data_IF_411423469792
#
_entry.id   IF_411423469792
#
_cell.length_a   1.000
_cell.length_b   1.000
_cell.length_c   1.000
_cell.angle_alpha   90.00
_cell.angle_beta   90.00
_cell.angle_gamma   90.00
#
_symmetry.space_group_name_H-M   'P 1'
#
loop_
_entity.id
_entity.type
_entity.pdbx_description
1 polymer ?
#
# COMPACT_ATOMS: atom_id res chain seq x y z
N UNK A 1 -50.63 1.22 1.06
CA UNK A 1 -49.36 1.86 2.00
C UNK A 1 -48.17 1.53 1.67
N UNK A 2 -47.83 1.61 0.19
CA UNK A 2 -46.09 1.25 0.25
C UNK A 2 -45.67 2.04 1.12
N UNK A 3 -44.71 0.82 1.65
CA UNK A 3 -43.14 0.66 2.14
C UNK A 3 -42.65 0.70 1.14
N UNK A 4 -42.19 1.00 0.22
CA UNK A 4 -40.55 0.83 -0.65
C UNK A 4 -39.60 1.13 0.29
N UNK A 5 -39.38 0.07 1.03
CA UNK A 5 -38.27 -0.06 2.18
C UNK A 5 -36.86 -0.41 0.80
N UNK A 6 -36.33 0.91 0.35
CA UNK A 6 -35.48 0.59 -0.28
C UNK A 6 -33.97 -0.53 -0.24
N UNK A 7 -34.18 -1.16 -0.83
CA UNK A 7 -32.89 -1.69 -1.23
C UNK A 7 -31.64 -1.21 -1.14
N UNK A 8 -31.45 -0.51 -0.24
CA UNK A 8 -30.17 0.49 -0.32
C UNK A 8 -28.83 -0.47 -0.44
N UNK A 9 -28.29 -0.88 -1.72
CA UNK A 9 -27.66 -1.48 -2.52
C UNK A 9 -26.38 -1.02 -1.34
N UNK A 10 -25.98 -2.01 -0.55
CA UNK A 10 -24.73 -2.65 -0.15
C UNK A 10 -23.80 -2.94 -0.85
N UNK A 11 -23.21 -1.16 -1.02
CA UNK A 11 -21.71 -1.88 -2.30
C UNK A 11 -20.76 -2.41 -1.80
N UNK A 12 -20.68 -3.76 -1.72
CA UNK A 12 -19.65 -4.54 -2.36
C UNK A 12 -18.18 -3.60 -1.87
N UNK A 13 -17.85 -3.68 -0.59
CA UNK A 13 -16.58 -2.66 0.13
C UNK A 13 -15.06 -4.03 -0.08
N UNK A 14 -15.50 -5.01 -0.35
CA UNK A 14 -14.18 -6.20 -0.39
C UNK A 14 -13.87 -6.11 -1.59
N UNK A 15 -14.44 -5.56 -2.74
CA UNK A 15 -13.38 -4.88 -3.82
C UNK A 15 -12.02 -3.89 -3.90
N UNK A 16 -12.85 -3.14 -2.92
CA UNK A 16 -11.47 -1.79 -2.69
C UNK A 16 -9.87 -2.49 -1.62
N UNK A 17 -10.15 -2.88 -0.97
CA UNK A 17 -9.48 -3.84 0.01
C UNK A 17 -8.51 -4.63 -0.91
N UNK A 18 -8.67 -5.42 -2.18
CA UNK A 18 -8.23 -5.94 -2.73
C UNK A 18 -7.18 -5.06 -3.35
N UNK A 19 -8.02 -4.48 -4.35
CA UNK A 19 -7.32 -3.10 -5.18
C UNK A 19 -6.44 -2.53 -4.15
N UNK A 20 -6.42 -2.25 -3.32
CA UNK A 20 -5.22 -1.46 -2.14
C UNK A 20 -3.93 -2.65 -2.16
N UNK A 21 -4.37 -3.48 -1.64
CA UNK A 21 -3.22 -4.57 -1.07
C UNK A 21 -2.33 -4.42 -2.70
N UNK A 22 -3.25 -5.34 -3.49
CA UNK A 22 -2.50 -5.78 -4.89
C UNK A 22 -1.63 -4.37 -5.27
N UNK A 23 -1.81 -3.00 -5.22
CA UNK A 23 -1.55 -1.99 -5.43
C UNK A 23 -0.10 -2.06 -3.98
N UNK A 24 -0.46 -2.21 -3.34
CA UNK A 24 0.65 -2.16 -1.96
C UNK A 24 1.83 -2.97 -2.30
N UNK A 25 1.56 -4.39 -2.61
CA UNK A 25 2.24 -5.59 -2.97
C UNK A 25 3.11 -5.21 -4.11
N UNK A 26 2.38 -4.33 -5.38
CA UNK A 26 3.17 -3.66 -6.47
C UNK A 26 4.67 -2.82 -6.15
N UNK A 27 4.24 -1.99 -5.10
CA UNK A 27 4.93 -0.62 -4.73
C UNK A 27 6.31 -1.17 -3.76
N UNK A 28 5.71 -1.98 -3.06
CA UNK A 28 6.83 -2.66 -2.49
C UNK A 28 7.81 -3.91 -3.46
N UNK A 29 7.29 -4.30 -4.18
CA UNK A 29 8.00 -5.07 -5.00
C UNK A 29 8.96 -4.17 -5.89
N UNK A 30 8.37 -3.16 -6.52
CA UNK A 30 9.47 -1.78 -7.04
C UNK A 30 10.48 -1.80 -6.24
N UNK A 31 10.17 -1.69 -5.12
CA UNK A 31 11.49 -1.06 -4.48
C UNK A 31 13.04 -2.68 -4.52
N UNK A 32 12.21 -3.49 -4.58
CA UNK A 32 12.95 -4.58 -5.23
C UNK A 32 13.25 -5.33 -6.30
N UNK A 33 13.06 -4.29 -7.31
CA UNK A 33 13.48 -4.33 -8.98
C UNK A 33 12.41 -4.90 -9.84
N UNK A 34 10.88 -4.96 -9.24
CA UNK A 34 9.63 -5.64 -10.47
C UNK A 34 9.37 -4.08 -10.96
N UNK A 35 9.64 -4.36 -12.50
CA UNK A 35 9.38 -3.65 -13.12
C UNK A 35 7.78 -3.19 -13.58
N UNK A 36 6.90 -4.24 -13.91
CA UNK A 36 5.56 -4.38 -13.45
C UNK A 36 5.23 -3.96 -14.97
N UNK A 37 5.82 -4.46 -16.46
CA UNK A 37 5.86 -4.42 -17.37
C UNK A 37 4.08 -5.30 -18.07
N UNK A 38 3.47 -4.60 -18.85
CA UNK A 38 1.93 -5.43 -19.35
C UNK A 38 2.06 -7.31 -19.18
N UNK A 39 3.29 -8.04 -19.36
CA UNK A 39 3.38 -9.39 -19.72
C UNK A 39 4.59 -9.83 -18.80
N UNK A 40 4.85 -9.03 -17.58
CA UNK A 40 5.86 -9.74 -16.11
C UNK A 40 5.02 -10.54 -15.28
N UNK A 41 3.31 -10.49 -15.19
CA UNK A 41 2.79 -10.93 -14.50
C UNK A 41 2.39 -10.39 -12.79
N UNK A 42 2.50 -11.19 -12.21
CA UNK A 42 2.49 -10.54 -10.15
C UNK A 42 4.26 -10.55 -9.58
N UNK A 43 4.47 -9.87 -9.03
CA UNK A 43 5.81 -9.86 -8.17
C UNK A 43 6.22 -11.65 -7.49
N UNK A 44 7.37 -11.77 -8.13
CA UNK A 44 7.53 -13.02 -7.12
C UNK A 44 8.47 -13.04 -5.60
N UNK A 45 8.43 -14.16 -5.17
CA UNK A 45 9.16 -14.01 -3.48
C UNK A 45 11.00 -13.15 -3.56
N UNK A 46 11.82 -13.19 -4.32
CA UNK A 46 12.79 -12.53 -4.20
C UNK A 46 12.78 -11.05 -4.52
N UNK A 47 11.64 -10.21 -5.63
CA UNK A 47 11.37 -8.78 -5.58
C UNK A 47 10.72 -8.52 -4.44
N UNK A 48 9.59 -9.26 -4.09
CA UNK A 48 9.37 -9.09 -2.41
C UNK A 48 10.35 -8.91 -1.63
N UNK A 49 11.42 -9.92 -1.45
CA UNK A 49 11.83 -9.58 -0.13
C UNK A 49 12.81 -8.60 0.03
N UNK A 50 13.44 -8.16 -1.34
CA UNK A 50 14.69 -6.90 -1.75
C UNK A 50 13.28 -5.73 -1.17
N UNK A 51 12.40 -5.52 -1.65
CA UNK A 51 11.02 -4.24 -1.38
C UNK A 51 10.93 -4.14 0.00
N UNK A 52 10.60 -5.59 0.40
CA UNK A 52 10.75 -5.16 2.38
C UNK A 52 11.56 -4.69 3.39
N UNK A 53 12.86 -5.53 2.36
CA UNK A 53 14.24 -5.41 3.46
C UNK A 53 14.42 -3.18 2.98
N UNK A 54 14.12 -2.71 1.64
CA UNK A 54 14.52 -1.77 1.48
C UNK A 54 13.11 -0.99 2.04
N UNK A 55 12.27 -1.29 2.21
CA UNK A 55 11.16 -0.58 2.78
C UNK A 55 11.63 -0.59 4.46
N UNK A 56 11.83 -1.25 5.09
CA UNK A 56 12.18 -0.92 6.55
C UNK A 56 13.75 -0.28 6.61
N UNK A 57 14.91 -0.18 5.67
CA UNK A 57 15.37 0.68 5.92
C UNK A 57 15.18 2.69 5.59
N UNK A 58 13.68 2.26 4.75
CA UNK A 58 13.61 3.82 4.50
C UNK A 58 12.66 4.56 5.85
N UNK A 59 11.75 3.41 6.17
CA UNK A 59 11.10 4.21 7.51
C UNK A 59 12.03 3.41 8.44
N UNK A 60 13.14 3.12 8.55
CA UNK A 60 13.96 3.48 9.81
C UNK A 60 14.52 4.72 10.06
N UNK A 61 15.29 5.02 8.30
CA UNK A 61 16.06 6.78 8.43
C UNK A 61 14.83 7.81 8.32
N UNK A 62 13.38 7.37 8.24
CA UNK A 62 12.44 8.13 8.68
C UNK A 62 12.18 8.72 9.88
N UNK A 63 12.03 7.23 10.30
CA UNK A 63 12.02 7.73 12.11
C UNK A 63 13.58 8.87 12.88
N UNK A 64 14.36 8.10 12.27
CA UNK A 64 15.92 8.63 12.80
C UNK A 64 15.45 10.45 12.65
N UNK A 65 15.60 10.91 11.12
CA UNK A 65 15.24 12.07 10.92
C UNK A 65 14.09 12.62 11.79
N UNK A 66 12.89 12.24 12.10
CA UNK A 66 11.93 12.59 12.68
C UNK A 66 12.13 13.20 14.40
N UNK A 67 13.37 12.04 14.59
CA UNK A 67 14.35 11.75 16.46
C UNK A 67 15.31 12.80 16.39
N UNK A 68 15.85 13.68 15.05
CA UNK A 68 17.19 14.26 15.38
C UNK A 68 16.36 16.07 14.54
N UNK A 69 15.20 15.69 14.18
CA UNK A 69 14.65 16.61 13.92
C UNK A 69 13.34 17.01 14.10
N UNK A 70 13.13 17.02 15.81
CA UNK A 70 11.83 17.08 16.28
C UNK A 70 11.03 18.32 15.85
N UNK A 71 9.76 17.99 14.84
CA UNK A 71 8.47 18.87 14.31
C UNK A 71 8.72 20.24 15.57
N UNK A 72 9.41 21.10 14.90
CA UNK A 72 9.29 22.56 15.31
C UNK A 72 7.84 22.59 16.09
N UNK A 73 7.40 22.29 17.29
CA UNK A 73 5.91 22.51 17.88
C UNK A 73 5.81 24.38 17.13
N UNK A 74 5.15 24.45 15.94
CA UNK A 74 4.44 25.78 15.67
C UNK A 74 3.57 25.86 16.80
N UNK A 75 3.91 27.38 17.56
CA UNK A 75 3.13 27.75 18.23
C UNK A 75 1.25 28.52 17.60
#
# INVERSE_FOLDING_TARGET
MEGDLRLGKEATATGQTAAAAQEAVRWIASLGGFLGRKRDGEPGTTTMRRGLERLAALVEGWQLYQTMHPARASP
#
